data_IF_412924423522
#
_entry.id   IF_412924423522
#
_cell.length_a   1.000
_cell.length_b   1.000
_cell.length_c   1.000
_cell.angle_alpha   90.00
_cell.angle_beta   90.00
_cell.angle_gamma   90.00
#
_symmetry.space_group_name_H-M   'P 1'
#
loop_
_entity.id
_entity.type
_entity.pdbx_description
1 polymer ?
#
# COMPACT_ATOMS: atom_id res chain seq x y z
N UNK A 1 5.28 -22.35 26.99
CA UNK A 1 6.87 -21.49 27.31
C UNK A 1 6.53 -20.36 26.43
N UNK A 2 6.22 -18.98 26.76
CA UNK A 2 6.30 -18.39 26.51
C UNK A 2 7.37 -17.90 25.58
N UNK A 3 8.24 -18.51 24.77
CA UNK A 3 9.27 -17.95 23.99
C UNK A 3 8.97 -16.81 23.15
N UNK A 4 9.40 -15.51 23.30
CA UNK A 4 8.95 -14.13 22.31
C UNK A 4 10.40 -13.75 22.09
N UNK A 5 10.49 -13.51 20.69
CA UNK A 5 11.42 -12.26 20.45
C UNK A 5 10.72 -10.79 20.14
N UNK A 6 10.99 -9.64 21.02
CA UNK A 6 10.48 -9.04 21.17
C UNK A 6 11.57 -7.25 20.53
N UNK A 7 11.42 -6.54 20.08
CA UNK A 7 12.26 -5.31 19.84
C UNK A 7 11.11 -4.26 19.55
N UNK A 8 11.02 -3.67 20.41
CA UNK A 8 10.47 -2.06 20.60
C UNK A 8 11.06 -0.82 21.32
N UNK A 9 10.75 0.15 20.07
CA UNK A 9 11.20 1.84 20.54
C UNK A 9 12.32 1.90 19.80
N UNK A 10 11.94 3.24 19.61
CA UNK A 10 13.62 4.33 19.13
C UNK A 10 14.26 4.72 20.14
N UNK A 11 15.82 4.60 20.34
CA UNK A 11 16.60 5.87 20.74
C UNK A 11 16.48 7.14 20.89
N UNK A 12 16.97 7.98 21.16
CA UNK A 12 16.73 9.71 21.12
C UNK A 12 17.09 10.25 20.16
N UNK A 13 18.24 9.35 19.35
CA UNK A 13 19.37 9.65 18.19
C UNK A 13 18.47 9.22 17.17
N UNK A 14 17.37 8.43 17.15
CA UNK A 14 16.61 7.71 15.91
C UNK A 14 16.91 6.55 15.91
N UNK A 15 17.67 6.04 16.53
CA UNK A 15 18.16 4.01 16.16
C UNK A 15 17.25 3.14 16.58
N UNK A 16 16.88 2.65 15.91
CA UNK A 16 15.55 2.14 16.02
C UNK A 16 15.82 0.66 17.13
N UNK A 17 15.14 -0.49 17.64
CA UNK A 17 15.93 -1.46 18.41
C UNK A 17 15.59 -2.47 17.59
N UNK A 18 16.80 -3.26 17.14
CA UNK A 18 16.16 -3.80 16.65
C UNK A 18 17.18 -5.24 16.53
N UNK A 19 17.22 -5.96 15.09
CA UNK A 19 18.12 -6.84 15.08
C UNK A 19 18.69 -6.23 13.23
N UNK A 20 19.93 -6.51 13.48
CA UNK A 20 20.70 -5.91 12.37
C UNK A 20 21.95 -6.48 11.92
N UNK A 21 21.77 -6.52 10.11
CA UNK A 21 23.10 -7.23 9.22
C UNK A 21 23.69 -6.67 8.50
N UNK A 22 24.86 -5.71 8.54
CA UNK A 22 25.43 -4.66 7.80
C UNK A 22 26.67 -4.34 6.98
N UNK A 23 26.50 -4.20 5.95
CA UNK A 23 28.08 -3.99 5.14
C UNK A 23 28.15 -2.83 4.65
N UNK A 24 29.06 -1.96 5.69
CA UNK A 24 28.93 -0.38 5.83
C UNK A 24 30.15 0.23 4.44
N UNK A 25 31.22 -1.40 3.93
CA UNK A 25 32.06 -0.59 2.21
C UNK A 25 31.70 -0.53 1.90
N UNK A 26 32.07 1.20 1.47
CA UNK A 26 31.64 1.71 -0.16
C UNK A 26 32.92 0.85 -0.97
N UNK A 27 34.12 0.74 -0.80
CA UNK A 27 34.68 0.04 -1.48
C UNK A 27 34.00 -0.96 -3.06
N UNK A 28 34.90 -1.07 -4.48
CA UNK A 28 34.32 -2.06 -4.89
C UNK A 28 34.47 -3.35 -4.52
N UNK A 29 35.14 -3.76 -3.47
CA UNK A 29 35.37 -5.17 -3.27
C UNK A 29 34.73 -5.26 -1.86
N UNK A 30 33.44 -4.75 -1.74
CA UNK A 30 33.00 -4.72 -0.16
C UNK A 30 32.23 -6.01 0.03
N UNK A 31 31.99 -6.96 1.11
CA UNK A 31 31.35 -8.22 1.32
C UNK A 31 29.86 -7.98 1.41
N UNK A 32 29.47 -8.90 1.09
CA UNK A 32 28.19 -8.56 1.07
C UNK A 32 27.18 -8.61 2.39
N UNK A 33 25.89 -7.64 3.01
CA UNK A 33 25.47 -7.81 4.04
C UNK A 33 24.87 -9.33 4.63
N UNK A 34 25.39 -8.95 6.13
CA UNK A 34 24.87 -11.18 6.44
C UNK A 34 23.52 -11.25 6.63
N UNK A 35 23.41 -12.57 6.69
CA UNK A 35 21.96 -12.58 6.48
C UNK A 35 21.50 -12.63 7.94
N UNK A 36 19.83 -12.79 7.57
CA UNK A 36 19.32 -12.87 9.11
C UNK A 36 18.53 -13.95 9.34
N UNK A 37 18.30 -15.04 10.28
CA UNK A 37 17.57 -16.36 10.71
C UNK A 37 17.29 -15.95 11.84
N UNK A 38 15.78 -16.02 12.05
CA UNK A 38 15.26 -15.55 13.30
C UNK A 38 14.02 -16.69 13.54
N UNK A 39 14.35 -17.27 14.41
CA UNK A 39 13.59 -18.34 14.92
C UNK A 39 12.69 -17.97 16.31
N UNK A 40 11.56 -18.29 16.53
CA UNK A 40 11.06 -17.91 17.72
C UNK A 40 9.10 -18.03 18.32
N UNK A 41 8.97 -18.93 18.90
CA UNK A 41 7.72 -19.32 19.37
C UNK A 41 6.52 -17.87 18.82
N UNK A 42 7.06 -16.81 19.45
CA UNK A 42 6.50 -15.26 18.63
C UNK A 42 7.31 -13.95 18.35
N UNK A 43 7.02 -13.06 18.02
CA UNK A 43 8.02 -12.37 17.07
C UNK A 43 6.96 -11.02 17.10
N UNK A 44 7.59 -9.91 18.06
CA UNK A 44 7.09 -8.55 17.85
C UNK A 44 7.80 -8.10 17.80
N UNK A 45 7.63 -7.05 16.48
CA UNK A 45 8.01 -5.70 16.33
C UNK A 45 7.01 -4.65 16.53
N UNK A 46 7.11 -3.54 17.63
CA UNK A 46 6.41 -2.74 17.80
C UNK A 46 7.12 -1.26 18.09
N UNK A 47 6.42 -0.24 17.54
CA UNK A 47 7.11 1.00 18.43
C UNK A 47 8.37 1.58 17.62
N UNK A 48 8.30 1.87 16.23
CA UNK A 48 9.63 1.40 15.06
C UNK A 48 10.70 0.26 15.76
N UNK A 49 10.33 -0.91 16.69
CA UNK A 49 11.21 -2.27 16.51
C UNK A 49 11.15 -2.91 14.77
N UNK A 50 12.73 -3.19 14.37
CA UNK A 50 12.68 -3.48 13.50
C UNK A 50 14.72 -4.99 13.44
N UNK A 51 14.08 -5.71 12.14
CA UNK A 51 14.75 -6.54 11.84
C UNK A 51 15.41 -5.88 10.12
N UNK A 52 16.44 -5.64 10.18
CA UNK A 52 17.18 -5.05 9.01
C UNK A 52 18.49 -5.38 8.57
N UNK A 53 18.47 -5.85 6.94
CA UNK A 53 19.77 -5.61 6.60
C UNK A 53 20.12 -4.69 5.62
N UNK A 54 21.75 -4.00 5.65
CA UNK A 54 21.81 -2.94 4.62
C UNK A 54 23.39 -3.33 3.80
N UNK A 55 23.16 -2.58 3.03
CA UNK A 55 24.64 -2.70 1.89
C UNK A 55 24.71 -1.46 1.47
N UNK A 56 25.84 -1.21 1.51
CA UNK A 56 26.70 0.50 0.91
C UNK A 56 26.79 0.19 -0.36
N UNK A 57 27.29 -0.96 -0.88
CA UNK A 57 28.27 -0.67 -2.16
C UNK A 57 28.56 -2.29 -2.43
N UNK A 58 27.66 -3.48 -1.93
CA UNK A 58 27.59 -5.18 -2.35
C UNK A 58 26.05 -5.22 -2.50
N UNK A 59 25.37 -6.74 -2.67
CA UNK A 59 24.38 -7.30 -2.75
C UNK A 59 24.01 -7.28 -1.17
N UNK A 60 22.65 -6.93 -0.94
CA UNK A 60 21.77 -6.88 0.59
C UNK A 60 21.50 -8.36 1.35
N UNK A 61 21.60 -8.99 2.49
CA UNK A 61 21.26 -10.25 2.88
C UNK A 61 20.05 -10.22 2.65
N UNK A 62 20.06 -11.39 3.03
CA UNK A 62 18.11 -11.84 3.14
C UNK A 62 17.56 -12.20 4.75
N UNK A 63 16.63 -12.11 4.34
CA UNK A 63 15.67 -12.18 6.00
C UNK A 63 14.55 -13.44 5.83
N UNK A 64 15.19 -14.48 7.08
CA UNK A 64 14.60 -15.29 7.08
C UNK A 64 13.57 -15.25 8.67
N UNK A 65 12.48 -15.26 8.75
CA UNK A 65 11.40 -15.15 10.11
C UNK A 65 11.13 -16.92 9.94
N UNK A 66 11.18 -17.40 10.73
CA UNK A 66 10.41 -18.49 11.34
C UNK A 66 9.64 -18.42 12.53
N UNK A 67 8.45 -18.46 12.35
CA UNK A 67 7.50 -18.81 13.94
C UNK A 67 6.18 -18.96 13.82
N UNK A 68 6.02 -20.13 14.08
CA UNK A 68 4.88 -21.01 14.67
C UNK A 68 3.66 -20.57 14.95
N UNK A 69 3.73 -19.02 15.86
CA UNK A 69 2.70 -18.55 16.49
C UNK A 69 2.04 -17.41 15.75
N UNK A 70 2.99 -16.40 16.18
CA UNK A 70 2.56 -15.35 16.04
C UNK A 70 3.40 -14.06 15.16
N UNK A 71 3.67 -13.61 14.50
CA UNK A 71 4.65 -12.66 13.62
C UNK A 71 3.08 -11.15 13.95
N UNK A 72 3.84 -10.10 14.83
CA UNK A 72 2.80 -9.13 15.20
C UNK A 72 3.97 -7.73 14.66
N UNK A 73 3.94 -7.04 14.14
CA UNK A 73 4.31 -6.15 13.51
C UNK A 73 3.39 -4.74 13.80
N UNK A 74 3.49 -3.95 15.16
CA UNK A 74 2.66 -2.66 15.24
C UNK A 74 3.77 -0.98 15.48
N UNK A 75 3.71 -0.18 13.78
CA UNK A 75 4.36 0.54 13.50
C UNK A 75 6.02 0.23 13.72
N UNK A 76 6.31 -0.91 13.44
CA UNK A 76 7.51 -1.08 13.12
C UNK A 76 7.99 -1.54 11.60
N UNK A 77 9.02 -2.63 11.77
CA UNK A 77 9.79 -3.19 9.97
C UNK A 77 10.13 -4.26 9.62
N UNK A 78 10.65 -4.51 8.70
CA UNK A 78 11.35 -5.72 7.97
C UNK A 78 12.14 -5.16 7.13
N UNK A 79 13.70 -4.82 7.13
CA UNK A 79 14.27 -4.47 6.20
C UNK A 79 15.12 -5.26 5.22
N UNK A 80 15.52 -4.87 3.98
CA UNK A 80 16.66 -4.97 3.31
C UNK A 80 16.74 -3.77 2.67
N UNK A 81 17.91 -3.04 2.83
CA UNK A 81 17.97 -2.03 1.77
C UNK A 81 19.70 -1.70 1.29
N UNK A 82 19.75 -2.04 -0.25
CA UNK A 82 21.60 -2.00 -1.13
C UNK A 82 21.19 -0.67 -1.73
N UNK A 83 22.36 -0.06 -1.23
CA UNK A 83 22.40 0.95 -2.18
C UNK A 83 23.44 1.11 -3.31
N UNK A 84 23.94 0.43 -3.65
CA UNK A 84 24.99 0.05 -4.42
C UNK A 84 24.10 0.09 -6.00
N UNK A 85 25.00 0.48 -6.79
CA UNK A 85 24.45 0.44 -8.41
C UNK A 85 24.49 -0.72 -8.71
N UNK A 86 24.87 -1.83 -8.19
CA UNK A 86 25.00 -3.34 -9.21
C UNK A 86 24.49 -3.99 -8.32
N UNK A 87 24.33 -4.02 -7.13
CA UNK A 87 23.97 -4.89 -5.93
C UNK A 87 22.68 -4.98 -6.20
N UNK A 88 22.03 -6.25 -5.94
CA UNK A 88 20.50 -6.56 -5.46
C UNK A 88 19.95 -6.42 -4.54
N UNK A 89 18.93 -6.47 -3.93
CA UNK A 89 18.04 -6.26 -3.10
C UNK A 89 18.27 -7.77 -2.35
N UNK A 90 18.09 -7.58 -0.91
CA UNK A 90 17.90 -8.87 -0.10
C UNK A 90 16.74 -9.48 -0.23
N UNK A 91 16.21 -10.60 -0.45
CA UNK A 91 15.14 -11.56 0.15
C UNK A 91 14.60 -11.29 1.45
N UNK A 92 12.81 -10.83 1.87
CA UNK A 92 12.36 -11.51 2.72
C UNK A 92 11.79 -12.54 2.84
N UNK A 93 11.59 -13.38 3.79
CA UNK A 93 10.57 -14.57 3.60
C UNK A 93 10.63 -14.91 5.81
N UNK A 94 8.88 -14.61 5.16
CA UNK A 94 8.25 -14.97 6.41
C UNK A 94 7.68 -16.19 6.16
N UNK A 95 7.79 -17.44 7.37
CA UNK A 95 7.90 -18.77 7.52
C UNK A 95 6.51 -18.84 8.48
N UNK A 96 5.07 -19.40 8.09
CA UNK A 96 4.17 -20.03 8.01
C UNK A 96 4.09 -19.83 9.93
N UNK A 97 3.91 -18.18 10.67
CA UNK A 97 2.81 -18.31 11.87
C UNK A 97 1.55 -18.63 11.73
N UNK A 98 0.85 -19.57 12.86
CA UNK A 98 -0.51 -19.44 12.67
C UNK A 98 -1.08 -17.65 12.62
N UNK A 99 -0.65 -16.76 13.26
CA UNK A 99 -1.26 -15.51 12.86
C UNK A 99 -0.40 -14.27 12.38
N UNK A 100 -0.58 -13.52 11.02
CA UNK A 100 0.79 -12.47 10.57
C UNK A 100 -0.51 -11.37 10.93
N UNK A 101 0.20 -10.15 12.07
CA UNK A 101 -0.65 -9.14 12.13
C UNK A 101 0.44 -8.01 11.32
N UNK A 102 -0.12 -7.23 10.73
CA UNK A 102 0.52 -5.86 9.82
C UNK A 102 -0.43 -4.84 10.36
N UNK A 103 0.04 -3.79 11.58
CA UNK A 103 -0.59 -2.65 12.02
C UNK A 103 0.63 -1.52 11.76
N UNK A 104 0.32 -0.62 10.93
CA UNK A 104 1.62 0.61 10.28
C UNK A 104 2.95 -0.29 9.90
N UNK A 105 2.47 -1.53 9.48
CA UNK A 105 3.64 -2.43 9.28
C UNK A 105 4.59 -2.09 8.05
N UNK A 106 6.05 -1.95 8.10
CA UNK A 106 6.67 -1.88 6.72
C UNK A 106 7.64 -3.56 6.33
N UNK A 107 7.24 -3.71 5.76
CA UNK A 107 7.93 -4.47 4.47
C UNK A 107 8.54 -4.75 3.67
N UNK A 108 10.02 -4.01 3.41
CA UNK A 108 10.85 -3.49 2.34
C UNK A 108 11.99 -4.34 1.95
N UNK A 109 11.82 -4.74 0.51
CA UNK A 109 13.21 -5.18 -0.22
C UNK A 109 13.62 -4.13 -0.94
N UNK A 110 14.79 -3.34 -0.70
CA UNK A 110 14.76 -1.95 -1.43
C UNK A 110 16.04 -2.40 -2.27
N UNK A 111 16.42 -2.26 -3.50
CA UNK A 111 17.74 -2.05 -4.69
C UNK A 111 17.53 -0.77 -5.36
N UNK A 112 19.01 -0.07 -4.74
CA UNK A 112 18.90 0.90 -6.33
C UNK A 112 19.34 0.47 -7.34
N UNK A 113 20.37 -0.03 -7.28
CA UNK A 113 21.41 -0.38 -9.18
C UNK A 113 20.79 -2.07 -9.46
N UNK A 114 20.87 -2.78 -8.43
CA UNK A 114 20.48 -4.38 -9.25
C UNK A 114 18.63 -4.64 -9.22
N UNK A 115 18.41 -5.82 -9.02
CA UNK A 115 17.31 -6.10 -8.99
C UNK A 115 16.39 -6.29 -7.53
N UNK A 116 15.43 -5.46 -7.60
CA UNK A 116 14.43 -5.77 -5.99
C UNK A 116 14.46 -7.13 -5.95
N UNK A 117 14.85 -7.65 -4.30
CA UNK A 117 14.39 -8.48 -3.32
C UNK A 117 12.99 -8.97 -3.69
N UNK A 118 12.41 -10.29 -3.56
CA UNK A 118 11.34 -10.65 -3.21
C UNK A 118 10.83 -10.80 -2.15
N UNK A 119 9.39 -10.27 -1.34
CA UNK A 119 9.10 -10.42 -0.52
C UNK A 119 7.94 -11.61 -0.44
N UNK A 120 8.21 -12.80 0.67
CA UNK A 120 7.32 -13.86 0.64
C UNK A 120 6.78 -14.15 2.39
N UNK A 121 5.43 -13.92 2.79
CA UNK A 121 4.65 -14.01 3.57
C UNK A 121 4.02 -15.66 3.44
N UNK A 122 4.18 -16.73 4.49
CA UNK A 122 3.79 -17.22 4.21
C UNK A 122 2.85 -17.60 5.25
N UNK A 123 1.46 -17.15 5.82
CA UNK A 123 1.00 -17.69 7.44
C UNK A 123 -0.75 -18.14 6.92
N UNK A 124 -0.90 -18.47 8.04
CA UNK A 124 -2.32 -19.73 8.41
C UNK A 124 -3.42 -18.44 8.61
N UNK A 125 -3.43 -17.26 8.94
CA UNK A 125 -4.11 -16.33 9.19
C UNK A 125 -3.01 -15.18 8.77
N UNK A 126 -3.83 -14.32 7.56
CA UNK A 126 -2.39 -12.86 7.24
C UNK A 126 -3.76 -11.75 7.57
N UNK A 127 -3.76 -11.03 8.62
CA UNK A 127 -3.85 -10.08 9.04
C UNK A 127 -3.57 -8.77 8.93
N UNK A 128 -4.20 -7.46 8.12
CA UNK A 128 -3.67 -6.17 7.70
C UNK A 128 -4.24 -5.25 7.86
N UNK A 129 -4.02 -4.07 8.58
CA UNK A 129 -4.79 -2.59 8.34
C UNK A 129 -4.51 -2.00 7.16
N UNK A 130 -5.61 -2.08 6.19
CA UNK A 130 -5.59 -1.08 5.42
C UNK A 130 -5.50 0.15 5.40
N UNK A 131 -4.34 0.83 5.84
CA UNK A 131 -3.86 2.45 6.46
C UNK A 131 -2.64 2.70 5.31
N UNK A 132 -2.51 4.10 5.23
CA UNK A 132 -0.92 4.38 4.45
C UNK A 132 0.12 4.32 5.51
N UNK A 133 -0.18 3.25 6.20
CA UNK A 133 1.27 3.55 7.39
C UNK A 133 1.93 1.84 7.21
N UNK A 134 1.00 1.04 7.08
CA UNK A 134 0.97 -0.37 5.87
C UNK A 134 1.48 -0.99 5.04
N UNK A 135 2.87 -1.00 4.68
CA UNK A 135 3.95 -1.12 3.30
C UNK A 135 4.43 -2.23 3.50
N UNK A 136 3.73 -3.05 1.96
CA UNK A 136 5.09 -3.89 1.69
C UNK A 136 5.54 -3.60 -0.28
N UNK A 137 6.74 -3.35 -0.03
CA UNK A 137 7.52 -2.51 -1.40
C UNK A 137 9.27 -3.57 -1.60
N UNK A 138 9.11 -4.05 -2.98
CA UNK A 138 9.87 -4.88 -3.27
C UNK A 138 10.76 -3.94 -4.50
N UNK A 139 11.08 -2.72 -4.61
CA UNK A 139 10.94 -2.01 -5.52
C UNK A 139 12.62 -1.77 -5.85
N UNK A 140 12.90 -1.44 -7.32
CA UNK A 140 14.33 -1.60 -7.41
C UNK A 140 14.27 0.15 -8.11
N UNK A 141 15.08 0.97 -7.89
CA UNK A 141 15.29 2.32 -8.61
C UNK A 141 15.80 2.42 -10.17
N UNK A 142 16.95 1.44 -10.12
CA UNK A 142 17.39 1.04 -11.80
C UNK A 142 16.94 0.01 -12.12
N UNK A 143 16.94 -1.17 -11.15
CA UNK A 143 16.64 -2.56 -11.83
C UNK A 143 15.01 -3.04 -11.73
N UNK A 144 14.85 -4.16 -11.98
CA UNK A 144 13.50 -4.32 -12.27
C UNK A 144 12.97 -4.72 -10.72
N UNK A 145 11.94 -4.55 -10.37
CA UNK A 145 10.82 -4.63 -9.02
C UNK A 145 11.05 -5.93 -8.85
N UNK A 146 11.36 -6.39 -7.57
CA UNK A 146 11.35 -7.88 -6.74
C UNK A 146 9.23 -8.09 -7.20
N UNK A 147 9.04 -9.03 -6.20
CA UNK A 147 7.75 -9.89 -6.27
C UNK A 147 7.56 -10.07 -4.69
N UNK A 148 5.99 -10.02 -5.02
CA UNK A 148 5.39 -9.57 -3.51
C UNK A 148 4.46 -11.40 -3.01
N UNK A 149 4.55 -11.86 -2.66
CA UNK A 149 3.63 -13.13 -2.54
C UNK A 149 3.14 -13.35 -1.19
N UNK A 150 1.95 -13.67 -1.21
CA UNK A 150 1.12 -13.51 0.40
C UNK A 150 0.51 -14.75 -0.06
N UNK A 151 0.91 -16.25 1.07
CA UNK A 151 0.74 -17.10 0.71
C UNK A 151 -0.15 -17.55 2.21
N UNK A 152 -1.70 -17.71 2.14
CA UNK A 152 -2.65 -17.99 2.87
C UNK A 152 -3.49 -19.21 2.65
N UNK A 153 -3.44 -20.21 3.34
CA UNK A 153 -4.28 -21.43 2.90
C UNK A 153 -5.55 -20.45 2.24
N UNK A 154 -6.30 -20.81 1.86
CA UNK A 154 -7.86 -20.35 0.47
C UNK A 154 -8.83 -20.75 1.84
N UNK A 155 -8.61 -19.69 2.85
CA UNK A 155 -9.67 -19.28 4.11
C UNK A 155 -10.09 -18.20 3.86
N UNK A 156 -11.24 -17.86 3.04
CA UNK A 156 -11.64 -16.87 3.16
C UNK A 156 -12.29 -15.95 3.78
N UNK A 157 -11.78 -15.52 4.72
CA UNK A 157 -12.52 -14.88 5.61
C UNK A 157 -12.61 -13.08 5.27
N UNK A 158 -14.02 -13.70 4.63
CA UNK A 158 -14.60 -12.38 4.46
C UNK A 158 -15.22 -11.60 5.15
N UNK A 159 -14.36 -10.43 5.27
CA UNK A 159 -15.07 -9.16 5.71
C UNK A 159 -15.33 -9.89 7.68
N UNK A 160 -14.43 -9.97 8.09
CA UNK A 160 -15.04 -10.19 9.68
C UNK A 160 -15.02 -8.49 10.49
N UNK A 161 -14.73 -7.80 9.17
CA UNK A 161 -15.11 -6.25 9.77
C UNK A 161 -16.62 -5.83 9.98
N UNK A 162 -16.58 -6.01 11.40
CA UNK A 162 -18.34 -5.32 11.69
C UNK A 162 -18.32 -4.14 10.92
N UNK A 163 -19.18 -4.10 9.81
CA UNK A 163 -19.71 -2.92 9.59
C UNK A 163 -20.83 -3.10 11.12
N UNK A 164 -20.80 -2.47 11.91
CA UNK A 164 -21.84 -1.66 12.25
C UNK A 164 -23.37 -1.76 11.74
N UNK A 165 -23.88 -2.72 11.86
CA UNK A 165 -25.05 -2.38 11.07
C UNK A 165 -25.68 -1.28 11.64
N UNK A 166 -25.60 -0.13 10.47
CA UNK A 166 -26.09 1.45 10.84
C UNK A 166 -27.17 0.81 10.56
N UNK A 167 -28.58 0.33 11.38
CA UNK A 167 -30.08 0.09 11.00
C UNK A 167 -29.87 1.95 10.23
N UNK A 168 -29.73 1.69 8.98
CA UNK A 168 -30.11 3.18 8.10
C UNK A 168 -31.63 3.95 8.81
N UNK A 169 -31.46 4.77 9.66
CA UNK A 169 -32.56 5.64 9.68
C UNK A 169 -32.99 6.13 8.53
N UNK A 170 -33.56 5.63 7.98
CA UNK A 170 -34.27 6.28 6.08
C UNK A 170 -35.15 7.37 6.82
N UNK A 171 -34.17 8.64 6.71
CA UNK A 171 -34.74 10.26 6.71
C UNK A 171 -35.90 10.47 5.58
N UNK A 172 -35.99 9.65 4.53
CA UNK A 172 -36.83 9.49 3.31
C UNK A 172 -38.45 9.22 3.66
N UNK A 173 -38.16 8.49 4.94
CA UNK A 173 -39.81 8.49 5.73
C UNK A 173 -40.26 10.23 6.44
N UNK A 174 -39.39 10.79 6.86
CA UNK A 174 -39.47 12.00 7.37
C UNK A 174 -39.80 13.46 6.77
N UNK A 175 -39.84 13.40 4.51
CA UNK A 175 -40.39 14.50 3.97
C UNK A 175 -41.50 13.89 3.51
N UNK A 176 -42.97 14.84 4.30
CA UNK A 176 -44.00 14.59 2.74
C UNK A 176 -43.25 14.65 0.92
N UNK A 177 -44.41 13.86 1.21
CA UNK A 177 -44.61 13.72 -0.68
C UNK A 177 -44.44 15.18 -1.45
N UNK A 178 -43.81 15.05 -2.18
CA UNK A 178 -43.57 16.93 -3.25
C UNK A 178 -42.71 16.63 -4.14
N UNK A 179 -43.18 16.86 -6.11
CA UNK A 179 -43.19 16.33 -6.75
C UNK A 179 -42.73 15.56 -7.85
N UNK A 180 -43.11 15.14 -8.61
CA UNK A 180 -42.68 13.79 -9.26
C UNK A 180 -42.10 14.07 -10.45
N UNK A 181 -40.42 13.73 -10.78
CA UNK A 181 -40.14 14.13 -11.81
C UNK A 181 -40.90 13.32 -13.15
N UNK A 182 -40.73 14.39 -13.83
CA UNK A 182 -41.63 14.61 -15.57
C UNK A 182 -39.88 12.95 -16.21
N UNK A 183 -40.21 12.19 -16.83
CA UNK A 183 -39.46 11.59 -17.42
C UNK A 183 -38.89 12.66 -18.99
N UNK A 184 -38.14 13.16 -18.70
CA UNK A 184 -37.16 13.49 -19.91
C UNK A 184 -35.79 12.30 -19.94
N UNK A 185 -35.78 11.69 -21.20
CA UNK A 185 -33.83 11.37 -21.37
C UNK A 185 -32.99 12.08 -21.39
N UNK A 186 -32.07 11.23 -21.11
CA UNK A 186 -30.40 12.17 -20.91
C UNK A 186 -29.73 11.04 -21.94
N UNK A 187 -29.66 11.38 -22.91
CA UNK A 187 -28.60 11.09 -24.15
C UNK A 187 -27.53 11.51 -23.88
N UNK A 188 -26.39 10.63 -23.47
CA UNK A 188 -24.90 11.17 -22.91
C UNK A 188 -24.50 10.82 -24.47
N UNK A 189 -23.83 12.57 -25.05
CA UNK A 189 -23.60 12.37 -25.91
C UNK A 189 -21.95 12.62 -25.23
N UNK A 190 -21.31 11.54 -25.66
CA UNK A 190 -19.21 11.33 -25.47
C UNK A 190 -19.36 12.29 -26.65
N UNK A 191 -18.57 13.53 -26.89
CA UNK A 191 -17.93 14.03 -27.79
C UNK A 191 -16.22 13.60 -27.18
N UNK A 192 -15.48 12.81 -27.77
CA UNK A 192 -14.01 12.20 -27.24
C UNK A 192 -13.28 11.63 -28.95
N UNK A 193 -12.73 12.76 -29.01
CA UNK A 193 -12.02 11.98 -30.64
C UNK A 193 -11.58 10.60 -30.47
N UNK A 194 -11.65 9.73 -29.89
CA UNK A 194 -11.36 8.58 -29.88
C UNK A 194 -12.74 7.35 -29.93
N UNK A 195 -12.62 6.63 -30.95
CA UNK A 195 -12.92 5.48 -31.29
C UNK A 195 -13.06 4.68 -30.13
N UNK A 196 -14.32 4.10 -29.46
CA UNK A 196 -14.63 2.93 -28.57
C UNK A 196 -15.57 2.23 -29.41
N UNK A 197 -14.65 0.88 -29.38
CA UNK A 197 -15.94 0.01 -30.10
C UNK A 197 -16.74 -0.64 -29.04
N UNK A 198 -18.02 -0.30 -29.20
CA UNK A 198 -19.31 -1.14 -28.12
C UNK A 198 -19.49 -2.33 -28.55
N UNK A 199 -18.91 -2.99 -27.48
CA UNK A 199 -19.42 -4.23 -26.54
C UNK A 199 -18.31 -4.43 -26.03
N UNK A 200 -18.12 -4.32 -24.74
CA UNK A 200 -18.58 -5.25 -23.40
C UNK A 200 -19.02 -4.66 -21.80
N UNK A 201 -20.48 -5.21 -21.84
CA UNK A 201 -20.46 -4.87 -20.45
C UNK A 201 -20.02 -6.57 -19.80
N UNK A 202 -19.98 -6.05 -18.72
CA UNK A 202 -19.52 -7.21 -17.43
C UNK A 202 -18.04 -6.95 -17.43
N UNK A 203 -18.01 -6.39 -16.33
CA UNK A 203 -16.97 -7.19 -14.97
C UNK A 203 -15.46 -6.78 -14.98
N UNK A 204 -14.79 -5.76 -14.23
CA UNK A 204 -13.77 -5.85 -13.43
C UNK A 204 -13.52 -4.58 -12.35
N UNK A 205 -13.74 -4.96 -11.40
CA UNK A 205 -13.63 -4.61 -10.13
C UNK A 205 -12.16 -4.22 -9.68
N UNK A 206 -11.36 -3.67 -10.64
CA UNK A 206 -9.74 -2.70 -9.98
C UNK A 206 -9.43 -1.93 -10.77
N UNK A 207 -10.19 -0.44 -10.85
CA UNK A 207 -9.51 0.46 -11.45
C UNK A 207 -8.38 1.04 -10.94
N UNK A 208 -7.34 0.39 -10.83
CA UNK A 208 -5.67 1.37 -9.86
C UNK A 208 -5.98 3.02 -10.60
N UNK A 209 -6.33 3.76 -10.10
CA UNK A 209 -5.71 4.95 -9.96
C UNK A 209 -4.12 5.49 -9.96
N UNK A 210 -3.89 5.93 -11.45
CA UNK A 210 -2.35 6.17 -11.74
C UNK A 210 -2.51 7.81 -11.92
N UNK A 211 -1.84 8.38 -11.08
CA UNK A 211 -1.40 9.85 -10.92
C UNK A 211 -0.80 10.05 -11.73
N UNK A 212 -0.51 10.48 -13.07
CA UNK A 212 0.99 10.87 -13.90
C UNK A 212 0.32 12.54 -13.69
N UNK A 213 2.16 12.59 -12.88
CA UNK A 213 2.20 14.08 -12.47
C UNK A 213 2.79 14.32 -13.87
N UNK A 214 2.44 14.73 -15.17
CA UNK A 214 3.01 15.33 -16.35
C UNK A 214 2.78 17.11 -16.11
N UNK A 215 3.99 17.76 -16.20
CA UNK A 215 4.24 19.41 -16.32
C UNK A 215 4.12 19.63 -17.68
N UNK A 216 3.02 20.69 -17.97
CA UNK A 216 2.76 21.34 -18.90
C UNK A 216 3.65 22.11 -19.27
N UNK A 217 4.38 22.57 -20.26
CA UNK A 217 4.80 23.41 -21.10
C UNK A 217 3.51 24.52 -21.39
N UNK A 218 4.35 25.76 -21.24
CA UNK A 218 3.70 27.34 -21.39
C UNK A 218 3.59 27.57 -22.51
N UNK A 219 2.07 27.11 -22.95
CA UNK A 219 2.08 28.40 -24.84
C UNK A 219 0.54 28.54 -24.48
N UNK A 220 0.38 30.24 -24.23
CA UNK A 220 -0.64 31.09 -24.62
C UNK A 220 0.07 32.73 -24.98
N UNK A 221 -0.38 32.81 -26.23
CA UNK A 221 -1.67 33.57 -26.55
C UNK A 221 -1.94 33.45 -27.97
N UNK A 222 -2.71 33.45 -28.54
CA UNK A 222 -3.83 34.45 -29.43
C UNK A 222 -5.23 34.02 -29.84
N UNK A 223 -5.61 35.12 -30.19
CA UNK A 223 -7.27 35.14 -31.04
C UNK A 223 -8.73 34.14 -30.30
N UNK A 224 -9.79 35.45 -29.67
CA UNK A 224 -11.13 35.35 -30.28
C UNK A 224 -12.05 34.59 -30.07
N UNK A 225 -12.87 34.87 -29.09
CA UNK A 225 -14.11 35.32 -29.47
C UNK A 225 -14.85 35.06 -28.17
N UNK A 226 -15.18 36.71 -27.74
CA UNK A 226 -16.55 36.20 -27.29
C UNK A 226 -17.96 36.05 -27.84
N UNK A 227 -18.58 35.32 -26.96
CA UNK A 227 -20.10 36.30 -26.43
C UNK A 227 -21.10 35.96 -25.32
N UNK A 228 -21.38 37.17 -25.09
CA UNK A 228 -21.92 37.28 -23.29
C UNK A 228 -23.07 36.69 -22.99
N UNK A 229 -23.39 36.44 -21.95
CA UNK A 229 -24.78 36.63 -21.34
C UNK A 229 -25.88 35.99 -21.59
N UNK A 230 -26.44 35.07 -20.67
CA UNK A 230 -28.15 35.76 -19.92
C UNK A 230 -28.36 34.80 -19.28
N UNK A 231 -28.48 35.43 -17.53
CA UNK A 231 -28.34 35.10 -16.36
C UNK A 231 -29.91 34.67 -16.49
N UNK A 232 -30.67 33.23 -15.58
CA UNK A 232 -31.82 33.14 -14.94
C UNK A 232 -31.60 32.84 -13.81
N UNK A 233 -31.58 33.82 -12.98
CA UNK A 233 -32.06 33.54 -11.25
C UNK A 233 -33.35 32.99 -11.02
N UNK A 234 -33.05 32.20 -10.52
CA UNK A 234 -34.39 31.62 -9.88
C UNK A 234 -33.71 31.36 -8.46
N UNK A 235 -34.82 32.15 -7.51
CA UNK A 235 -34.86 31.98 -6.32
C UNK A 235 -35.81 30.84 -5.83
N UNK A 236 -35.68 30.38 -4.44
CA UNK A 236 -36.90 30.04 -4.13
C UNK A 236 -37.79 30.52 -3.31
N UNK A 237 -39.24 30.69 -4.03
CA UNK A 237 -40.22 31.15 -3.17
C UNK A 237 -41.57 30.24 -2.70
N UNK A 238 -41.54 30.41 -1.17
CA UNK A 238 -42.40 29.53 -0.82
C UNK A 238 -43.42 30.24 -0.78
N UNK A 239 -45.04 29.70 -1.35
CA UNK A 239 -46.73 29.95 -1.05
C UNK A 239 -46.74 29.51 0.36
N UNK A 240 -47.93 30.22 0.89
CA UNK A 240 -48.49 30.19 2.27
C UNK A 240 -49.93 30.77 2.19
N UNK A 241 -50.93 29.64 2.54
CA UNK A 241 -51.85 30.15 2.07
C UNK A 241 -52.65 30.67 0.96
#
# INVERSE_FOLDING_TARGET
MNEALTASGKSKDGVSSGIFGSSESTESNAGNAGDISIQANTINLKDSGEINTTAENATGGNITVTTPNLLHIENGGIYTDVKSNEGDGGNITVETPLFAVLDGAQIITKAKGGDGGDITVASQHFLYAADANTILDASSELGIDGKIVIKTPDNDVVAGFLALQTDFLDSSKLFKEGCTPRTIGNTFLNQGHHKVSANNLLNTQWASFYSDSETLPQVSDDNRKALSLSHSLFGCRQAGH
#
